data_IF_199365409795
#
_entry.id   IF_199365409795
#
_cell.length_a   1.000
_cell.length_b   1.000
_cell.length_c   1.000
_cell.angle_alpha   90.00
_cell.angle_beta   90.00
_cell.angle_gamma   90.00
#
_symmetry.space_group_name_H-M   'P 1'
#
loop_
_entity.id
_entity.type
_entity.pdbx_description
1 polymer ?
#
# COMPACT_ATOMS: atom_id res chain seq x y z
N UNK A 1 -24.95 -24.25 45.59
CA UNK A 1 -24.55 -23.24 45.20
C UNK A 1 -23.14 -22.75 45.37
N UNK A 2 -22.30 -23.65 46.49
CA UNK A 2 -21.14 -23.45 46.80
C UNK A 2 -20.08 -23.48 45.93
N UNK A 3 -20.21 -23.63 44.70
CA UNK A 3 -18.90 -23.97 43.31
C UNK A 3 -18.77 -22.74 43.39
N UNK A 4 -19.06 -21.90 42.93
CA UNK A 4 -19.36 -20.52 42.09
C UNK A 4 -18.12 -19.70 43.42
N UNK A 5 -18.37 -19.76 44.41
CA UNK A 5 -18.07 -18.75 45.22
C UNK A 5 -16.65 -19.25 45.89
N UNK A 6 -16.48 -20.96 45.67
CA UNK A 6 -14.94 -20.94 45.84
C UNK A 6 -14.05 -21.21 44.57
N UNK A 7 -14.79 -21.13 43.47
CA UNK A 7 -13.86 -20.61 42.30
C UNK A 7 -13.50 -19.37 42.24
N UNK A 8 -14.11 -18.83 43.01
CA UNK A 8 -13.66 -17.25 42.75
C UNK A 8 -12.68 -16.67 43.84
N UNK A 9 -12.71 -17.38 44.93
CA UNK A 9 -11.89 -17.53 46.02
C UNK A 9 -10.36 -17.84 45.52
N UNK A 10 -10.38 -19.27 44.92
CA UNK A 10 -9.32 -19.85 44.34
C UNK A 10 -8.17 -19.25 42.88
N UNK A 11 -9.91 -18.41 42.32
CA UNK A 11 -8.80 -17.08 41.01
C UNK A 11 -8.30 -16.20 42.19
N UNK A 12 -8.74 -15.68 42.99
CA UNK A 12 -8.37 -14.68 43.98
C UNK A 12 -6.78 -14.89 44.46
N UNK A 13 -6.76 -16.38 45.24
CA UNK A 13 -5.94 -17.10 45.62
C UNK A 13 -4.75 -16.75 44.74
N UNK A 14 -4.98 -17.41 43.18
CA UNK A 14 -4.00 -17.29 41.87
C UNK A 14 -4.06 -15.86 41.38
N UNK A 15 -4.16 -14.81 41.76
CA UNK A 15 -4.60 -13.51 41.14
C UNK A 15 -3.49 -12.77 40.22
N UNK A 16 -2.19 -13.29 40.65
CA UNK A 16 -1.23 -12.84 39.55
C UNK A 16 -1.41 -13.79 38.35
N UNK A 17 -1.85 -14.93 38.43
CA UNK A 17 -1.45 -15.70 37.21
C UNK A 17 -2.63 -15.76 36.43
N UNK A 18 -4.00 -15.48 37.10
CA UNK A 18 -4.84 -15.09 36.43
C UNK A 18 -5.21 -14.05 35.45
N UNK A 19 -4.71 -12.30 36.44
CA UNK A 19 -4.26 -11.21 35.97
C UNK A 19 -3.82 -11.74 34.43
N UNK A 20 -2.38 -12.35 35.08
CA UNK A 20 -1.91 -12.22 33.52
C UNK A 20 -1.96 -13.01 32.21
N UNK A 21 -3.03 -13.83 32.09
CA UNK A 21 -3.97 -14.17 31.12
C UNK A 21 -5.24 -13.55 30.28
N UNK A 22 -5.63 -12.87 31.48
CA UNK A 22 -6.51 -11.91 30.97
C UNK A 22 -5.72 -10.69 30.25
N UNK A 23 -4.35 -10.20 30.91
CA UNK A 23 -3.39 -9.27 29.98
C UNK A 23 -3.40 -10.27 28.63
N UNK A 24 -2.42 -11.08 28.39
CA UNK A 24 -2.49 -12.34 27.32
C UNK A 24 -3.02 -12.05 26.26
N UNK A 25 -4.46 -12.30 26.99
CA UNK A 25 -5.91 -12.48 25.87
C UNK A 25 -6.24 -11.33 25.48
N UNK A 26 -6.62 -10.39 26.23
CA UNK A 26 -6.79 -8.50 26.03
C UNK A 26 -5.68 -8.50 24.63
N UNK A 27 -4.55 -8.60 24.87
CA UNK A 27 -3.12 -8.15 23.88
C UNK A 27 -3.64 -8.91 22.51
N UNK A 28 -3.78 -10.29 22.48
CA UNK A 28 -4.51 -11.08 21.51
C UNK A 28 -5.38 -10.28 20.62
N UNK A 29 -6.56 -9.70 21.24
CA UNK A 29 -7.84 -9.44 21.11
C UNK A 29 -7.77 -8.11 20.64
N UNK A 30 -6.99 -7.29 20.70
CA UNK A 30 -6.26 -6.05 20.60
C UNK A 30 -5.89 -6.15 19.49
N UNK A 31 -4.59 -6.86 19.20
CA UNK A 31 -3.83 -6.71 17.80
C UNK A 31 -5.10 -7.49 16.85
N UNK A 32 -5.60 -8.15 17.33
CA UNK A 32 -6.33 -8.78 16.30
C UNK A 32 -7.44 -7.83 15.65
N UNK A 33 -8.05 -6.93 16.48
CA UNK A 33 -9.47 -5.87 15.50
C UNK A 33 -8.24 -4.99 15.70
N UNK A 34 -7.31 -4.16 15.78
CA UNK A 34 -6.27 -3.49 15.95
C UNK A 34 -5.85 -3.53 14.53
N UNK A 35 -5.30 -4.62 14.13
CA UNK A 35 -5.21 -5.08 13.04
C UNK A 35 -6.03 -5.20 11.68
N UNK A 36 -6.77 -5.66 11.92
CA UNK A 36 -8.21 -5.87 10.81
C UNK A 36 -8.59 -4.27 10.72
N UNK A 37 -8.67 -4.04 11.49
CA UNK A 37 -9.43 -2.43 11.46
C UNK A 37 -8.42 -1.64 10.95
N UNK A 38 -7.41 -1.51 10.67
CA UNK A 38 -6.44 -0.60 10.20
C UNK A 38 -6.02 -1.35 9.00
N UNK A 39 -5.77 -2.55 8.70
CA UNK A 39 -5.32 -3.08 7.29
C UNK A 39 -7.13 -2.40 6.43
N UNK A 40 -8.40 -2.89 6.75
CA UNK A 40 -9.38 -3.09 6.02
C UNK A 40 -9.90 -2.04 5.99
N UNK A 41 -9.63 -0.16 6.82
CA UNK A 41 -9.26 0.77 6.57
C UNK A 41 -8.38 1.03 5.58
N UNK A 42 -7.29 1.18 5.62
CA UNK A 42 -5.88 1.49 4.19
C UNK A 42 -6.54 0.67 3.29
N UNK A 43 -6.80 -0.13 3.17
CA UNK A 43 -7.59 -0.60 1.45
C UNK A 43 -8.76 0.21 1.04
N UNK A 44 -9.67 0.15 2.14
CA UNK A 44 -10.55 1.30 1.55
C UNK A 44 -10.08 2.80 1.00
N UNK A 45 -8.70 3.23 1.93
CA UNK A 45 -8.37 4.28 1.90
C UNK A 45 -7.84 4.50 0.25
N UNK A 46 -7.19 3.38 0.12
CA UNK A 46 -5.92 2.70 -1.34
C UNK A 46 -6.96 2.85 -2.34
N UNK A 47 -8.17 2.37 -2.55
CA UNK A 47 -9.02 1.80 -3.60
C UNK A 47 -9.93 2.96 -4.14
N UNK A 48 -10.58 3.95 -2.88
CA UNK A 48 -10.77 5.40 -2.91
C UNK A 48 -10.04 6.12 -3.85
N UNK A 49 -8.49 6.18 -3.77
CA UNK A 49 -7.42 7.02 -3.97
C UNK A 49 -7.34 6.82 -5.12
N UNK A 50 -7.24 5.43 -5.20
CA UNK A 50 -7.05 4.55 -7.10
C UNK A 50 -8.30 5.10 -8.23
N UNK A 51 -9.64 4.91 -7.32
CA UNK A 51 -10.51 5.39 -7.90
C UNK A 51 -11.13 6.88 -8.55
N UNK A 52 -10.49 7.98 -7.60
CA UNK A 52 -10.31 9.34 -7.43
C UNK A 52 -9.53 9.64 -8.61
N UNK A 53 -8.46 9.21 -8.48
CA UNK A 53 -7.03 9.41 -9.74
C UNK A 53 -7.61 8.62 -10.58
N UNK A 54 -8.70 7.20 -11.25
CA UNK A 54 -8.47 6.54 -12.42
C UNK A 54 -7.40 5.85 -12.36
N UNK A 55 -6.55 5.02 -11.60
CA UNK A 55 -5.16 4.64 -12.48
C UNK A 55 -5.51 3.83 -12.86
N UNK A 56 -4.83 3.71 -13.72
CA UNK A 56 -4.36 2.58 -15.05
C UNK A 56 -4.21 1.14 -14.42
N UNK A 57 -4.39 -0.03 -15.20
CA UNK A 57 -4.14 -1.40 -14.79
C UNK A 57 -3.00 -1.92 -15.06
N UNK A 58 -2.46 -1.37 -16.22
CA UNK A 58 -1.49 -2.04 -17.22
C UNK A 58 -0.33 -0.75 -17.41
N UNK A 59 1.11 -0.70 -17.39
CA UNK A 59 1.64 0.44 -18.00
C UNK A 59 2.71 -0.55 -18.71
N UNK A 60 2.67 -0.32 -20.28
CA UNK A 60 3.24 -0.75 -21.41
C UNK A 60 5.28 0.57 -21.33
N UNK A 61 6.14 0.04 -21.37
CA UNK A 61 7.00 0.70 -21.67
C UNK A 61 7.19 0.36 -22.94
N UNK A 62 7.63 1.74 -24.05
CA UNK A 62 7.84 1.92 -25.80
C UNK A 62 9.17 2.92 -25.62
N UNK A 63 9.68 2.21 -27.11
CA UNK A 63 10.76 3.33 -27.26
C UNK A 63 10.13 4.57 -27.89
N UNK A 64 9.33 4.58 -29.03
CA UNK A 64 8.39 6.17 -29.44
C UNK A 64 6.74 5.71 -29.59
N UNK A 65 5.87 5.66 -28.99
CA UNK A 65 4.62 5.18 -29.52
C UNK A 65 4.00 6.46 -30.18
N UNK A 66 3.48 6.79 -31.35
CA UNK A 66 2.46 7.42 -31.91
C UNK A 66 0.88 7.71 -31.67
N UNK A 67 0.06 8.46 -31.88
CA UNK A 67 -1.27 8.62 -31.56
C UNK A 67 -1.92 7.12 -31.83
N UNK A 68 -1.74 7.00 -33.65
CA UNK A 68 -1.81 5.48 -34.40
C UNK A 68 -2.17 4.39 -33.41
N UNK A 69 -0.62 4.11 -32.43
CA UNK A 69 -0.34 3.09 -32.06
C UNK A 69 -1.61 2.99 -30.71
N UNK A 70 -1.66 4.02 -29.99
CA UNK A 70 -2.44 4.42 -29.23
C UNK A 70 -4.06 4.19 -29.75
N UNK A 71 -4.65 4.38 -30.84
CA UNK A 71 -5.99 3.98 -31.75
C UNK A 71 -5.92 2.58 -31.65
N UNK A 72 -4.43 1.94 -32.32
CA UNK A 72 -4.69 0.68 -32.70
C UNK A 72 -4.90 -0.65 -31.23
N UNK A 73 -4.37 -0.02 -30.20
CA UNK A 73 -4.30 -0.83 -29.14
C UNK A 73 -5.90 -0.17 -28.52
N UNK A 74 -6.17 0.73 -28.38
CA UNK A 74 -7.81 1.12 -27.90
C UNK A 74 -9.06 0.27 -28.38
N UNK A 75 -8.71 -0.29 -29.78
CA UNK A 75 -9.76 -1.44 -30.32
C UNK A 75 -9.60 -2.25 -30.29
N UNK A 76 -8.14 -2.98 -28.83
CA UNK A 76 -8.36 -4.57 -28.45
C UNK A 76 -9.29 -5.21 -27.88
N UNK A 77 -9.89 -6.03 -27.61
CA UNK A 77 -11.02 -6.34 -26.89
C UNK A 77 -10.65 -6.31 -25.90
N UNK A 78 -11.33 -5.82 -24.85
CA UNK A 78 -11.31 -5.71 -23.24
C UNK A 78 -10.18 -4.31 -22.95
N UNK A 79 -10.27 -3.56 -23.79
CA UNK A 79 -9.54 -1.99 -23.55
C UNK A 79 -10.58 -0.87 -23.04
N UNK A 80 -10.36 -0.62 -21.95
CA UNK A 80 -11.64 0.72 -21.75
C UNK A 80 -11.04 1.50 -22.10
N UNK A 81 -9.62 2.13 -21.80
CA UNK A 81 -9.26 3.32 -22.06
C UNK A 81 -7.47 3.13 -22.41
N UNK A 82 -7.31 4.17 -22.99
CA UNK A 82 -5.61 4.31 -23.73
C UNK A 82 -5.28 5.27 -23.02
N UNK A 83 -4.14 5.15 -22.83
CA UNK A 83 -3.22 7.14 -23.03
C UNK A 83 -1.85 7.05 -22.96
N UNK A 84 -1.12 7.86 -23.78
CA UNK A 84 0.49 7.45 -23.58
C UNK A 84 1.04 8.60 -22.66
N UNK A 85 1.79 8.83 -22.29
CA UNK A 85 2.49 9.85 -21.74
C UNK A 85 4.13 9.63 -22.03
N UNK A 86 5.27 10.52 -21.68
CA UNK A 86 6.24 10.54 -21.67
C UNK A 86 6.49 10.73 -20.01
N UNK A 87 7.87 9.38 -19.76
CA UNK A 87 8.28 9.73 -18.23
C UNK A 87 10.29 10.01 -18.72
N UNK A 88 10.33 11.12 -18.26
CA UNK A 88 11.25 11.90 -18.17
C UNK A 88 12.11 12.07 -16.84
N UNK A 89 13.15 11.45 -16.83
CA UNK A 89 14.17 12.21 -15.41
C UNK A 89 15.10 13.04 -15.93
N UNK A 90 14.42 13.92 -15.02
CA UNK A 90 14.97 15.40 -15.00
C UNK A 90 15.70 15.80 -13.47
N UNK A 91 16.74 16.51 -13.67
CA UNK A 91 17.64 17.17 -12.63
C UNK A 91 17.19 18.83 -12.60
N UNK A 92 17.23 18.64 -11.18
CA UNK A 92 17.47 20.08 -10.38
C UNK A 92 18.67 20.35 -9.66
N UNK A 93 19.92 20.86 -9.93
CA UNK A 93 21.33 21.07 -9.08
C UNK A 93 21.53 19.01 -8.70
N UNK A 94 21.69 18.72 -7.87
CA UNK A 94 21.63 17.45 -7.28
C UNK A 94 20.54 16.49 -6.82
N UNK A 95 18.90 17.49 -7.29
CA UNK A 95 17.97 16.30 -6.96
C UNK A 95 17.65 15.85 -8.67
N UNK A 96 17.16 14.93 -8.46
CA UNK A 96 16.36 14.26 -9.20
C UNK A 96 14.61 13.88 -9.13
N UNK A 97 14.03 14.78 -10.13
CA UNK A 97 12.78 14.56 -10.71
C UNK A 97 12.34 14.25 -11.69
N UNK A 98 11.41 12.91 -11.41
CA UNK A 98 10.91 11.92 -11.99
C UNK A 98 9.49 12.74 -13.03
N UNK A 99 9.43 13.11 -14.36
CA UNK A 99 8.87 14.18 -14.59
C UNK A 99 7.41 13.01 -15.68
N UNK A 100 6.20 13.11 -15.43
CA UNK A 100 5.13 12.63 -16.15
C UNK A 100 4.75 13.53 -17.01
N UNK A 101 4.91 13.66 -18.26
CA UNK A 101 4.17 14.56 -19.36
C UNK A 101 3.25 13.57 -20.03
N UNK A 102 1.89 13.89 -19.90
CA UNK A 102 0.85 13.48 -19.85
C UNK A 102 0.02 13.94 -21.43
N UNK A 103 -0.65 13.62 -22.33
CA UNK A 103 -1.03 13.42 -23.01
C UNK A 103 -2.16 13.50 -22.74
N UNK A 104 -2.75 14.58 -22.49
CA UNK A 104 -4.50 14.55 -21.73
C UNK A 104 -4.65 14.46 -20.51
N UNK A 105 -5.74 14.11 -19.70
CA UNK A 105 -5.76 13.92 -18.25
C UNK A 105 -7.05 12.59 -18.21
N UNK A 106 -7.04 11.45 -18.54
CA UNK A 106 -7.76 10.45 -18.39
C UNK A 106 -7.54 9.12 -17.70
N UNK A 107 -6.34 8.92 -17.81
CA UNK A 107 -5.69 7.72 -16.81
C UNK A 107 -4.34 8.60 -15.60
N UNK A 108 -4.62 8.03 -14.76
CA UNK A 108 -3.49 7.96 -13.79
C UNK A 108 -3.69 9.43 -13.03
N UNK A 109 -4.46 9.96 -13.07
CA UNK A 109 -4.46 11.66 -13.14
C UNK A 109 -3.91 12.14 -11.65
N UNK A 110 -3.11 13.13 -11.51
CA UNK A 110 -2.11 13.77 -10.27
C UNK A 110 -3.82 14.12 -9.40
N UNK A 111 -3.57 13.53 -8.18
CA UNK A 111 -4.24 14.17 -7.04
C UNK A 111 -3.94 15.22 -6.41
N UNK A 112 -5.05 16.11 -6.57
CA UNK A 112 -4.77 17.87 -6.33
C UNK A 112 -4.46 17.94 -4.38
N UNK A 113 -3.51 18.31 -4.10
CA UNK A 113 -3.38 18.70 -2.75
C UNK A 113 -3.55 20.20 -2.56
N UNK A 114 -2.61 21.18 -2.66
CA UNK A 114 -2.69 22.09 -2.79
C UNK A 114 -2.52 23.08 -4.89
N UNK A 115 -2.65 24.39 -4.60
CA UNK A 115 -2.74 24.84 -6.10
C UNK A 115 -3.77 24.78 -7.29
N UNK A 116 -3.35 24.85 -8.31
CA UNK A 116 -4.62 24.98 -8.98
C UNK A 116 -4.85 23.38 -9.70
N UNK A 117 -6.09 22.90 -9.94
CA UNK A 117 -6.17 21.80 -10.44
C UNK A 117 -5.32 21.41 -12.05
N UNK A 118 -4.43 20.26 -12.06
CA UNK A 118 -4.15 19.36 -13.26
C UNK A 118 -5.15 20.29 -14.95
N UNK A 119 -4.79 20.66 -15.58
CA UNK A 119 -5.27 20.97 -16.73
C UNK A 119 -4.67 20.74 -18.32
N UNK A 120 -5.24 20.02 -18.87
CA UNK A 120 -4.72 19.42 -20.39
C UNK A 120 -4.42 20.88 -21.10
N UNK A 121 -2.80 21.20 -21.70
CA UNK A 121 -2.92 22.00 -22.44
C UNK A 121 -1.99 23.26 -21.91
N UNK A 122 -2.26 23.21 -20.00
CA UNK A 122 -1.81 23.92 -19.25
C UNK A 122 -0.56 24.00 -18.90
N UNK A 123 0.55 25.15 -18.55
CA UNK A 123 1.72 25.42 -18.71
C UNK A 123 2.16 25.57 -17.16
N UNK A 124 3.55 24.92 -17.21
CA UNK A 124 4.10 24.72 -15.80
C UNK A 124 4.06 23.11 -15.12
N UNK A 125 4.12 22.94 -13.95
CA UNK A 125 4.66 21.91 -13.47
C UNK A 125 3.49 21.79 -12.50
N UNK A 126 2.75 20.25 -11.78
CA UNK A 126 2.50 19.97 -10.96
C UNK A 126 3.35 19.19 -9.66
N UNK A 127 3.72 19.60 -9.24
CA UNK A 127 5.08 19.25 -8.46
C UNK A 127 4.78 17.92 -6.97
N UNK A 128 5.43 16.53 -6.95
CA UNK A 128 5.53 16.07 -5.61
C UNK A 128 5.06 16.77 -4.23
N UNK A 129 4.19 16.43 -3.40
CA UNK A 129 3.96 17.67 -2.21
C UNK A 129 4.76 17.07 -1.00
N UNK A 130 5.61 15.83 -1.23
CA UNK A 130 6.68 15.66 -0.51
C UNK A 130 7.73 16.39 -0.14
N UNK A 131 8.46 16.30 -1.93
CA UNK A 131 9.09 16.54 -2.35
C UNK A 131 9.12 18.48 -2.12
N UNK A 132 8.59 18.61 -2.52
CA UNK A 132 8.50 20.08 -2.25
C UNK A 132 8.52 20.63 -0.63
N UNK A 133 7.58 19.93 0.28
CA UNK A 133 8.03 20.33 1.80
C UNK A 133 9.51 20.14 2.07
N UNK A 134 10.06 18.85 1.82
CA UNK A 134 11.36 18.81 2.07
C UNK A 134 12.42 19.55 1.58
N UNK A 135 12.02 19.71 0.33
CA UNK A 135 12.98 21.16 -0.37
C UNK A 135 12.37 22.97 -0.04
N UNK A 136 11.65 23.40 0.56
CA UNK A 136 11.06 24.41 1.01
C UNK A 136 9.86 25.01 -0.62
N UNK A 137 10.22 24.46 -0.88
CA UNK A 137 8.79 24.89 -2.47
C UNK A 137 7.64 24.85 -1.94
N UNK A 138 7.42 25.81 -2.41
CA UNK A 138 5.66 26.34 -2.68
C UNK A 138 4.92 26.75 -3.79
N UNK A 139 3.60 26.73 -4.05
CA UNK A 139 3.08 26.90 -5.51
C UNK A 139 3.91 28.21 -5.90
N UNK A 140 4.01 28.78 -6.75
CA UNK A 140 4.43 29.60 -7.17
C UNK A 140 5.77 30.18 -7.40
N UNK A 141 6.50 29.08 -7.25
CA UNK A 141 7.70 29.46 -7.40
C UNK A 141 8.77 28.63 -8.88
N UNK A 142 9.49 29.30 -9.13
CA UNK A 142 10.57 28.97 -10.16
C UNK A 142 11.16 27.40 -9.90
N UNK A 143 11.27 26.29 -10.74
CA UNK A 143 12.06 25.43 -10.47
C UNK A 143 12.81 25.47 -11.79
N UNK A 144 14.09 25.29 -11.84
CA UNK A 144 15.17 25.10 -13.13
C UNK A 144 15.27 23.62 -12.97
N UNK A 145 14.71 22.98 -14.30
CA UNK A 145 15.22 21.31 -14.42
C UNK A 145 15.77 20.79 -15.97
N UNK A 146 16.44 20.18 -15.81
CA UNK A 146 17.56 20.23 -17.07
C UNK A 146 16.81 18.36 -17.10
N UNK A 147 17.00 18.03 -18.37
CA UNK A 147 17.73 16.55 -18.74
C UNK A 147 18.75 16.32 -19.60
N UNK A 148 19.30 15.16 -18.26
CA UNK A 148 20.47 14.68 -19.10
C UNK A 148 21.60 15.11 -20.69
N UNK A 149 20.23 14.99 -21.28
CA UNK A 149 20.57 15.94 -22.70
C UNK A 149 21.37 16.97 -22.74
N UNK A 150 21.68 17.81 -21.76
CA UNK A 150 22.19 18.77 -21.22
C UNK A 150 20.84 20.14 -21.93
N UNK A 151 19.81 19.99 -21.77
CA UNK A 151 18.27 20.65 -22.49
C UNK A 151 18.54 21.41 -20.87
N UNK A 152 17.64 22.55 -20.38
CA UNK A 152 16.96 22.95 -19.82
C UNK A 152 16.16 24.12 -19.71
N UNK A 153 15.44 24.06 -18.65
CA UNK A 153 14.25 25.14 -18.71
C UNK A 153 13.60 25.49 -17.80
N UNK A 154 12.84 26.36 -17.36
CA UNK A 154 12.72 26.72 -15.89
C UNK A 154 10.82 26.51 -15.98
N UNK A 155 10.54 26.09 -15.11
CA UNK A 155 8.84 25.96 -14.94
C UNK A 155 8.45 26.75 -13.97
N UNK A 156 7.23 27.10 -14.01
CA UNK A 156 6.28 27.55 -12.54
C UNK A 156 5.82 26.15 -11.78
N UNK A 157 5.76 26.54 -10.58
CA UNK A 157 5.13 25.03 -9.87
C UNK A 157 3.57 25.73 -9.71
N UNK A 158 2.43 25.33 -10.30
CA UNK A 158 1.05 25.77 -10.33
C UNK A 158 0.27 24.47 -9.42
N UNK A 159 1.14 23.97 -8.96
CA UNK A 159 0.38 23.09 -7.63
C UNK A 159 1.09 21.98 -7.11
N UNK A 160 0.71 21.59 -6.07
CA UNK A 160 1.05 20.52 -5.04
C UNK A 160 0.40 19.11 -5.12
N UNK A 161 0.95 17.98 -5.70
CA UNK A 161 0.27 16.65 -5.91
C UNK A 161 0.52 15.12 -5.34
N UNK A 162 -0.63 14.41 -5.24
CA UNK A 162 -0.07 13.12 -5.69
C UNK A 162 -0.16 12.15 -6.21
N UNK A 163 0.97 11.65 -6.74
CA UNK A 163 1.09 10.65 -7.53
C UNK A 163 0.37 9.14 -6.94
N UNK A 164 -0.72 8.99 -7.63
CA UNK A 164 -1.60 6.90 -7.86
C UNK A 164 -0.39 6.08 -8.10
N UNK A 165 0.70 6.34 -8.53
CA UNK A 165 1.84 5.81 -9.21
C UNK A 165 2.82 5.93 -7.95
N UNK A 166 3.12 6.67 -6.89
CA UNK A 166 3.90 6.95 -6.27
C UNK A 166 3.84 6.38 -4.66
N UNK A 167 2.63 5.97 -4.25
CA UNK A 167 2.09 5.62 -3.28
C UNK A 167 3.46 5.17 -2.15
N UNK A 168 3.78 4.36 -2.56
CA UNK A 168 5.05 3.62 -1.71
C UNK A 168 5.99 3.82 -2.86
N UNK A 169 7.22 4.52 -2.43
CA UNK A 169 8.52 5.03 -2.97
C UNK A 169 9.39 3.94 -2.25
N UNK A 170 9.27 3.02 -3.48
CA UNK A 170 10.63 1.94 -3.98
C UNK A 170 11.46 2.63 -4.47
N UNK A 171 11.76 3.56 -5.30
CA UNK A 171 13.46 4.03 -5.95
C UNK A 171 14.15 4.59 -5.24
N UNK A 172 14.36 3.54 -4.17
CA UNK A 172 15.37 3.37 -3.23
C UNK A 172 16.01 1.74 -2.69
N UNK A 173 17.19 1.29 -3.36
CA UNK A 173 17.56 -0.05 -2.67
C UNK A 173 17.59 -0.01 -0.87
N UNK A 174 17.61 1.25 -0.44
CA UNK A 174 17.65 2.01 1.22
C UNK A 174 16.01 2.30 1.59
N UNK A 175 15.52 1.76 2.88
CA UNK A 175 14.51 1.95 3.15
C UNK A 175 14.13 3.61 3.13
N UNK A 176 14.60 4.22 2.82
CA UNK A 176 14.49 5.33 2.97
C UNK A 176 13.99 6.41 2.09
N UNK A 177 13.11 6.82 1.92
CA UNK A 177 12.05 7.88 0.90
C UNK A 177 12.82 9.25 1.12
N UNK A 178 13.93 9.64 0.11
CA UNK A 178 14.81 10.79 0.12
C UNK A 178 13.83 12.11 -0.42
N UNK A 179 12.62 12.64 0.01
CA UNK A 179 12.06 13.46 -0.83
C UNK A 179 12.98 14.66 -0.92
N UNK A 180 13.87 14.65 -0.12
CA UNK A 180 15.03 16.16 -0.29
C UNK A 180 15.78 15.84 -1.64
N UNK A 181 16.08 14.22 -2.19
CA UNK A 181 16.64 14.01 -3.43
C UNK A 181 15.66 13.64 -4.86
N UNK A 182 14.94 13.14 -4.10
CA UNK A 182 14.03 12.77 -5.29
C UNK A 182 12.63 13.27 -5.24
N UNK A 183 12.05 13.22 -6.03
CA UNK A 183 10.43 13.81 -6.55
C UNK A 183 9.99 13.38 -7.69
N UNK A 184 9.08 13.59 -7.95
CA UNK A 184 8.36 13.51 -9.46
C UNK A 184 7.48 14.88 -9.70
N UNK A 185 6.93 14.78 -10.99
CA UNK A 185 6.50 16.02 -11.08
C UNK A 185 5.23 15.48 -11.96
N UNK A 186 4.22 16.70 -12.87
CA UNK A 186 3.19 16.30 -13.98
C UNK A 186 3.31 17.68 -14.55
N UNK A 187 3.84 17.18 -16.18
CA UNK A 187 3.23 18.69 -16.80
C UNK A 187 2.70 18.00 -17.65
N UNK A 188 2.04 18.78 -18.89
CA UNK A 188 1.85 19.00 -20.19
C UNK A 188 2.65 18.71 -21.24
N UNK A 189 1.71 17.80 -21.76
CA UNK A 189 2.83 17.04 -23.20
C UNK A 189 3.54 18.65 -23.79
N UNK A 190 2.64 19.86 -24.12
CA UNK A 190 2.62 20.91 -24.83
C UNK A 190 3.29 21.61 -24.22
N UNK A 191 3.45 21.92 -22.74
CA UNK A 191 4.76 22.80 -22.10
C UNK A 191 5.73 21.87 -22.03
N UNK A 192 5.72 20.50 -22.31
CA UNK A 192 7.08 19.70 -22.17
C UNK A 192 7.45 20.11 -23.37
N UNK A 193 6.93 20.19 -24.76
CA UNK A 193 7.28 19.88 -25.85
C UNK A 193 7.88 21.69 -25.95
N UNK A 194 7.37 22.82 -25.67
CA UNK A 194 8.36 24.19 -25.85
C UNK A 194 9.08 24.20 -25.03
N UNK A 195 9.04 24.19 -23.91
CA UNK A 195 10.26 24.45 -22.37
C UNK A 195 11.34 23.52 -22.94
N UNK A 196 11.16 21.88 -23.30
CA UNK A 196 12.41 20.62 -23.71
C UNK A 196 12.59 20.21 -24.47
N UNK A 197 11.46 20.92 -25.76
CA UNK A 197 11.22 20.24 -26.74
C UNK A 197 11.85 18.52 -26.87
N UNK A 198 10.17 17.82 -25.93
CA UNK A 198 10.09 16.63 -26.21
C UNK A 198 9.14 16.42 -26.92
N UNK A 199 9.00 15.19 -27.78
CA UNK A 199 7.75 15.30 -28.52
C UNK A 199 7.38 13.84 -28.63
N UNK A 200 8.35 13.20 -28.30
CA UNK A 200 7.65 11.05 -28.33
C UNK A 200 7.08 10.66 -26.82
N UNK A 201 6.17 9.69 -27.13
CA UNK A 201 5.89 8.86 -25.80
C UNK A 201 6.90 7.39 -25.43
N UNK A 202 6.92 7.26 -24.35
CA UNK A 202 7.72 6.54 -23.74
C UNK A 202 6.97 5.18 -23.38
N UNK A 203 5.36 5.69 -23.03
CA UNK A 203 5.34 4.93 -22.22
C UNK A 203 3.37 4.85 -22.23
N UNK A 204 2.71 3.89 -22.45
CA UNK A 204 1.34 3.50 -22.50
C UNK A 204 0.79 3.23 -21.13
N UNK A 205 -0.27 3.97 -20.74
CA UNK A 205 -1.45 3.86 -19.75
C UNK A 205 -2.81 2.84 -20.44
N UNK A 206 -2.63 1.49 -19.85
CA UNK A 206 -4.25 1.35 -20.09
C UNK A 206 -4.86 0.37 -19.21
N UNK A 207 -6.02 1.34 -19.34
CA UNK A 207 -7.77 1.07 -18.42
C UNK A 207 -8.26 -0.47 -18.88
N UNK A 208 -8.78 -1.75 -18.19
CA UNK A 208 -9.16 -2.85 -19.03
C UNK A 208 -10.28 -2.88 -18.25
N UNK A 209 -11.55 -3.55 -19.22
CA UNK A 209 -12.96 -3.78 -18.91
C UNK A 209 -12.43 -4.85 -17.34
N UNK A 210 -13.50 -4.95 -16.75
CA UNK A 210 -13.59 -5.74 -15.94
C UNK A 210 -13.98 -7.15 -16.49
N UNK A 211 -12.87 -8.05 -15.43
CA UNK A 211 -12.78 -9.40 -16.33
C UNK A 211 -12.28 -9.54 -17.03
N UNK A 212 -11.56 -8.93 -18.03
CA UNK A 212 -10.60 -9.10 -19.08
C UNK A 212 -9.45 -9.48 -18.52
N UNK A 213 -8.26 -10.38 -19.30
CA UNK A 213 -7.18 -10.68 -18.80
C UNK A 213 -6.22 -9.95 -19.15
N UNK A 214 -5.30 -9.42 -18.52
CA UNK A 214 -4.60 -8.49 -18.54
C UNK A 214 -3.36 -8.35 -19.22
N UNK A 215 -2.89 -9.98 -19.23
CA UNK A 215 -1.47 -10.53 -19.44
C UNK A 215 -2.26 -10.75 -20.80
N UNK A 216 -3.31 -11.01 -21.40
CA UNK A 216 -3.64 -11.64 -22.78
C UNK A 216 -3.51 -10.55 -23.52
N UNK A 217 -3.99 -9.45 -22.68
CA UNK A 217 -3.89 -7.63 -23.80
C UNK A 217 -2.42 -7.34 -23.81
N UNK A 218 -1.79 -7.87 -22.60
CA UNK A 218 -0.07 -7.49 -23.03
C UNK A 218 0.46 -7.91 -24.26
N UNK A 219 -0.06 -9.71 -24.44
CA UNK A 219 0.46 -9.97 -25.68
C UNK A 219 0.09 -9.60 -27.06
N UNK A 220 -1.09 -9.06 -26.57
CA UNK A 220 -1.99 -8.08 -27.77
C UNK A 220 -1.17 -7.03 -28.26
N UNK A 221 -0.86 -6.32 -27.27
CA UNK A 221 -0.59 -5.26 -27.54
C UNK A 221 1.11 -4.96 -28.10
N UNK A 222 2.09 -6.01 -27.67
CA UNK A 222 3.06 -6.62 -27.61
C UNK A 222 3.50 -7.14 -29.36
N UNK A 223 2.80 -7.54 -29.48
CA UNK A 223 2.35 -7.76 -31.33
C UNK A 223 2.23 -6.73 -31.99
N UNK A 224 1.46 -6.03 -31.52
CA UNK A 224 0.85 -4.66 -32.41
C UNK A 224 1.98 -3.20 -32.79
N UNK A 225 2.67 -3.50 -31.36
CA UNK A 225 3.71 -2.46 -31.17
C UNK A 225 4.90 -3.23 -31.88
N UNK A 226 5.48 -4.25 -32.24
CA UNK A 226 6.41 -4.92 -32.56
C UNK A 226 7.65 -4.07 -32.22
N UNK A 227 8.89 -4.10 -32.50
CA UNK A 227 10.07 -3.30 -32.16
C UNK A 227 9.92 -2.32 -31.70
N UNK A 228 8.78 -1.86 -31.31
CA UNK A 228 8.81 -0.43 -30.38
C UNK A 228 8.91 -1.06 -28.50
N UNK A 229 8.04 -2.19 -28.38
CA UNK A 229 7.24 -2.53 -27.43
C UNK A 229 9.01 -2.99 -26.36
N UNK A 230 9.09 -2.36 -25.36
CA UNK A 230 10.24 -2.73 -24.54
C UNK A 230 10.18 -3.70 -23.40
N UNK A 231 9.00 -3.54 -22.40
CA UNK A 231 8.37 -4.26 -21.60
C UNK A 231 6.98 -3.83 -20.79
N UNK A 232 6.31 -4.84 -20.09
CA UNK A 232 5.30 -3.88 -19.63
C UNK A 232 5.11 -4.42 -17.65
N UNK A 233 4.09 -3.96 -17.22
CA UNK A 233 3.84 -4.28 -15.89
C UNK A 233 2.41 -3.87 -15.67
N UNK A 234 1.71 -5.08 -14.80
CA UNK A 234 0.07 -4.96 -14.40
C UNK A 234 0.04 -4.38 -12.98
N UNK A 235 -0.73 -4.01 -12.71
CA UNK A 235 -1.19 -3.40 -11.38
C UNK A 235 -0.99 -4.02 -10.30
N UNK A 236 -0.45 -5.39 -10.19
CA UNK A 236 -0.08 -5.89 -9.51
C UNK A 236 1.28 -6.35 -9.36
N UNK A 237 2.36 -5.95 -10.68
CA UNK A 237 3.34 -6.20 -10.80
C UNK A 237 4.07 -4.80 -10.13
N UNK A 238 3.37 -3.73 -10.73
CA UNK A 238 3.98 -2.27 -10.40
C UNK A 238 4.31 -2.40 -8.89
N UNK A 239 5.69 -1.32 -9.20
CA UNK A 239 6.35 -1.56 -7.37
C UNK A 239 5.57 -1.03 -6.40
N UNK A 240 4.79 0.27 -6.80
CA UNK A 240 4.07 0.82 -6.00
C UNK A 240 2.77 0.04 -5.23
N UNK A 241 2.18 -0.05 -6.46
CA UNK A 241 0.74 -0.66 -6.36
C UNK A 241 0.79 -2.16 -5.63
N UNK A 242 1.88 -2.99 -5.99
CA UNK A 242 2.32 -4.10 -4.72
C UNK A 242 3.08 -4.06 -3.94
N UNK A 243 3.73 -2.83 -3.63
CA UNK A 243 4.07 -2.31 -2.42
C UNK A 243 2.44 -2.09 -1.35
N UNK A 244 1.56 -1.37 -1.97
CA UNK A 244 0.60 -1.10 -1.11
C UNK A 244 -0.53 -2.03 -0.89
N UNK A 245 -0.56 -3.20 -1.54
CA UNK A 245 -1.30 -4.44 -1.44
C UNK A 245 -0.49 -5.24 -0.38
N UNK A 246 1.01 -5.29 -0.60
CA UNK A 246 1.82 -5.93 0.11
C UNK A 246 1.60 -5.32 1.86
N UNK A 247 1.58 -4.02 1.83
CA UNK A 247 1.53 -3.27 3.29
C UNK A 247 0.16 -3.52 3.67
N UNK A 248 -1.18 -3.52 3.08
CA UNK A 248 -2.32 -3.61 3.63
C UNK A 248 -2.74 -5.46 3.80
N UNK A 249 -1.46 -6.97 3.15
CA UNK A 249 -1.96 -7.91 3.70
C UNK A 249 -0.90 -8.32 4.59
N UNK A 250 0.44 -7.56 4.72
CA UNK A 250 0.74 -7.47 6.30
C UNK A 250 0.31 -7.33 7.32
N UNK A 251 -0.81 -6.51 7.21
CA UNK A 251 -1.91 -6.13 8.77
C UNK A 251 -2.82 -7.50 8.95
N UNK A 252 -3.33 -7.79 7.62
CA UNK A 252 -4.00 -9.11 7.35
C UNK A 252 -2.74 -10.20 8.37
N UNK A 253 -1.61 -10.51 8.07
CA UNK A 253 -0.81 -11.35 8.98
C UNK A 253 -0.66 -11.44 9.86
N UNK A 254 -0.10 -9.99 10.58
CA UNK A 254 -0.06 -9.70 11.56
C UNK A 254 -1.51 -9.34 12.53
N UNK A 255 -2.95 -9.68 11.74
CA UNK A 255 -3.97 -9.72 12.47
C UNK A 255 -4.55 -11.26 12.92
N UNK A 256 -4.02 -12.31 12.47
CA UNK A 256 -4.27 -13.39 12.56
C UNK A 256 -3.34 -14.38 13.07
N UNK A 257 -1.91 -14.13 12.47
CA UNK A 257 -0.48 -15.08 13.68
C UNK A 257 -0.52 -14.45 15.09
N UNK A 258 -0.43 -12.91 14.98
CA UNK A 258 0.06 -12.78 16.59
C UNK A 258 -1.32 -13.03 17.54
N UNK A 259 -2.52 -12.70 17.36
CA UNK A 259 -3.38 -12.95 17.92
C UNK A 259 -3.45 -14.95 18.24
N UNK A 260 -2.62 -16.14 17.57
CA UNK A 260 -3.01 -17.50 18.02
C UNK A 260 -1.93 -17.28 18.52
N UNK A 261 -0.17 -16.75 18.68
CA UNK A 261 1.10 -16.83 19.24
C UNK A 261 0.15 -16.26 20.72
N UNK A 262 -0.54 -15.10 20.90
CA UNK A 262 -0.80 -14.59 22.32
C UNK A 262 -2.07 -15.98 22.94
N UNK A 263 -2.98 -16.23 22.26
CA UNK A 263 -3.47 -17.23 22.50
C UNK A 263 -3.05 -18.86 23.18
N UNK A 264 -1.80 -19.28 22.07
CA UNK A 264 -1.38 -20.26 22.40
C UNK A 264 -0.21 -20.53 24.19
N UNK A 265 0.07 -18.76 24.12
CA UNK A 265 0.62 -18.49 25.30
C UNK A 265 -0.60 -18.10 26.19
N UNK A 266 -1.50 -18.13 26.45
CA UNK A 266 -2.74 -18.25 27.19
C UNK A 266 -3.00 -19.47 27.82
N UNK A 267 -3.35 -20.67 26.68
CA UNK A 267 -3.17 -21.72 27.30
C UNK A 267 -2.29 -22.46 28.23
N UNK A 268 -1.07 -22.14 27.36
CA UNK A 268 0.01 -22.85 28.07
C UNK A 268 0.70 -22.47 29.46
N UNK A 269 0.00 -20.80 30.08
CA UNK A 269 -0.05 -20.85 30.92
C UNK A 269 -1.25 -20.91 31.79
N UNK A 270 -2.43 -21.58 31.62
CA UNK A 270 -3.55 -21.60 32.07
C UNK A 270 -3.47 -23.28 32.45
N UNK A 271 -2.57 -24.09 31.90
CA UNK A 271 -2.28 -25.34 31.66
C UNK A 271 -1.51 -25.64 32.73
N UNK A 272 -0.18 -24.85 32.85
CA UNK A 272 1.10 -24.70 34.30
C UNK A 272 -0.12 -24.49 35.74
N UNK A 273 -0.66 -23.21 35.53
CA UNK A 273 -1.01 -22.84 36.29
C UNK A 273 -2.51 -24.12 37.72
N UNK A 274 -3.44 -24.41 36.17
CA UNK A 274 -4.33 -25.51 36.88
C UNK A 274 -3.46 -27.14 37.07
N UNK A 275 -2.34 -27.39 36.36
CA UNK A 275 -1.62 -28.54 37.12
C UNK A 275 -0.57 -27.90 38.43
N UNK A 276 -0.04 -27.00 39.00
CA UNK A 276 -0.02 -26.16 40.05
C UNK A 276 -1.03 -26.24 41.36
N UNK A 277 -2.17 -25.76 40.86
CA UNK A 277 -3.40 -25.74 41.52
C UNK A 277 -4.48 -27.27 42.00
N UNK A 278 -3.83 -28.22 40.98
CA UNK A 278 -4.19 -29.47 41.24
C UNK A 278 -3.13 -30.22 42.41
N UNK A 279 -1.79 -30.04 41.95
CA UNK A 279 -0.70 -30.28 42.69
C UNK A 279 -0.77 -30.02 44.39
N UNK A 280 -1.48 -28.74 44.67
CA UNK A 280 -1.69 -27.98 45.81
C UNK A 280 -2.86 -28.70 46.49
N UNK A 281 -3.64 -28.98 45.99
CA UNK A 281 -4.96 -29.75 46.35
C UNK A 281 -4.95 -31.46 46.64
N UNK A 282 -4.14 -31.94 45.88
CA UNK A 282 -3.64 -33.55 45.60
C UNK A 282 -4.15 -34.07 46.82
N UNK A 283 -3.82 -33.51 48.80
CA UNK A 283 -4.01 -34.11 49.16
C UNK A 283 -5.41 -33.94 50.00
N UNK A 284 -6.52 -33.00 49.79
CA UNK A 284 -7.92 -33.02 49.61
C UNK A 284 -8.61 -33.72 48.36
N UNK A 285 -8.15 -33.53 47.65
CA UNK A 285 -8.69 -34.49 46.65
C UNK A 285 -8.55 -36.52 47.08
N UNK A 286 -7.12 -36.70 47.53
CA UNK A 286 -7.28 -37.95 47.75
C UNK A 286 -8.21 -38.32 49.47
N UNK A 287 -8.54 -37.51 49.84
CA UNK A 287 -9.33 -37.33 51.55
C UNK A 287 -10.77 -37.73 50.75
N UNK A 288 -10.99 -37.19 49.84
CA UNK A 288 -12.53 -36.97 49.33
C UNK A 288 -12.85 -38.63 48.43
N UNK A 289 -11.80 -38.65 47.83
CA UNK A 289 -11.67 -40.44 47.36
C UNK A 289 -12.07 -40.91 48.93
N UNK A 290 -11.21 -41.36 49.42
CA UNK A 290 -11.38 -42.18 50.40
C UNK A 290 -12.23 -42.13 51.58
N UNK A 291 -13.43 -40.96 51.11
CA UNK A 291 -14.86 -40.86 51.52
C UNK A 291 -15.61 -41.08 50.36
N UNK A 292 -15.24 -41.73 49.57
CA UNK A 292 -16.49 -42.42 48.93
C UNK A 292 -16.90 -41.50 47.56
N UNK A 293 -16.30 -40.02 47.44
CA UNK A 293 -16.77 -39.14 45.65
C UNK A 293 -16.29 -39.64 44.95
N UNK A 294 -16.67 -40.02 43.75
CA UNK A 294 -15.72 -39.91 42.19
C UNK A 294 -14.98 -39.07 41.87
N UNK A 295 -14.05 -39.69 40.77
CA UNK A 295 -13.19 -38.56 40.80
C UNK A 295 -13.37 -37.04 39.99
N UNK A 296 -14.29 -37.68 38.66
CA UNK A 296 -15.51 -36.86 38.51
C UNK A 296 -16.03 -35.64 39.47
N UNK A 297 -16.79 -35.93 40.29
CA UNK A 297 -17.32 -35.17 41.48
C UNK A 297 -16.55 -34.91 42.69
N UNK A 298 -15.17 -35.24 42.82
CA UNK A 298 -14.15 -34.75 43.53
C UNK A 298 -13.32 -33.77 42.76
N UNK A 299 -13.57 -33.80 41.57
CA UNK A 299 -12.51 -32.23 40.77
C UNK A 299 -13.96 -31.18 40.56
N UNK A 300 -15.08 -31.48 40.66
CA UNK A 300 -16.01 -30.27 40.52
C UNK A 300 -16.34 -29.75 41.97
N UNK A 301 -15.86 -30.10 42.92
CA UNK A 301 -15.82 -30.03 44.09
C UNK A 301 -14.66 -28.70 44.56
N UNK A 302 -13.76 -29.52 44.42
CA UNK A 302 -12.60 -28.63 44.59
C UNK A 302 -12.14 -27.90 43.38
#
# INVERSE_FOLDING_TARGET
MILPQKMFRDIWHAKAQFLTIIIIVACGIFTFVGAITVGGRLEKSVSRFYDATRINDIWINVQNASDTDLDAIKQLPGVEEVQGRAVLKMFSGNRSVDVFVLNGNKLSRPYRVQGQPYQAGGEGIWLDREFAAANALKVGDTLDLSLASGRSGRVVIQGLVLSPEKLIDTSSETLSTRHDLYGYGYMDKQAASESFRVSGMNQIMLKIKQGADGQALIRQAENLLGGKYLDSMTHEEHPSTAGAANQIAQFKTVGYVTPVLFFSLAVLVMVSTMSRLIANQRTQIGTMMSLGFSPGRSAGII
#
